data_IF_570940010019
#
_entry.id   IF_570940010019
#
_cell.length_a   1.000
_cell.length_b   1.000
_cell.length_c   1.000
_cell.angle_alpha   90.00
_cell.angle_beta   90.00
_cell.angle_gamma   90.00
#
_symmetry.space_group_name_H-M   'P 1'
#
loop_
_entity.id
_entity.type
_entity.pdbx_description
1 polymer ?
#
# COMPACT_ATOMS: atom_id res chain seq x y z
N UNK A 1 -12.15 -17.02 -14.56
CA UNK A 1 -11.42 -15.63 -14.30
C UNK A 1 -11.39 -15.56 -12.46
N UNK A 2 -9.92 -15.44 -11.68
CA UNK A 2 -10.27 -15.65 -10.47
C UNK A 2 -10.63 -13.86 -10.11
N UNK A 3 -10.96 -13.17 -9.21
CA UNK A 3 -11.32 -12.23 -8.43
C UNK A 3 -10.82 -12.05 -7.24
N UNK A 4 -10.73 -10.79 -6.68
CA UNK A 4 -10.48 -10.49 -5.33
C UNK A 4 -11.29 -11.71 -4.40
N UNK A 5 -12.20 -11.52 -4.56
CA UNK A 5 -13.63 -12.47 -4.01
C UNK A 5 -13.08 -14.13 -4.01
N UNK A 6 -12.75 -14.33 -5.00
CA UNK A 6 -12.54 -16.11 -5.25
C UNK A 6 -10.93 -15.95 -4.38
N UNK A 7 -10.34 -15.18 -4.23
CA UNK A 7 -9.04 -14.74 -3.14
C UNK A 7 -9.39 -15.24 -1.79
N UNK A 8 -10.52 -14.55 -1.55
CA UNK A 8 -10.49 -14.11 -0.09
C UNK A 8 -11.74 -15.32 0.27
N UNK A 9 -12.61 -15.87 -0.35
CA UNK A 9 -12.86 -16.99 -0.24
C UNK A 9 -12.26 -18.26 -0.25
N UNK A 10 -11.20 -18.10 -0.67
CA UNK A 10 -10.41 -19.73 -1.08
C UNK A 10 -9.87 -20.23 0.68
N UNK A 11 -9.69 -21.52 1.44
CA UNK A 11 -9.91 -22.35 1.92
C UNK A 11 -7.74 -22.05 2.27
N UNK A 12 -7.52 -21.29 1.86
CA UNK A 12 -5.86 -21.27 1.47
C UNK A 12 -5.57 -19.88 2.09
N UNK A 13 -4.05 -19.51 2.21
CA UNK A 13 -3.71 -17.85 2.94
C UNK A 13 -4.21 -16.98 1.58
N UNK A 14 -4.55 -15.88 2.41
CA UNK A 14 -4.60 -14.71 1.45
C UNK A 14 -3.67 -14.47 0.23
N UNK A 15 -3.47 -14.28 -0.80
CA UNK A 15 -2.91 -13.93 -1.80
C UNK A 15 -2.52 -12.49 -2.10
N UNK A 16 -2.48 -11.63 -0.78
CA UNK A 16 -2.80 -10.45 -1.13
C UNK A 16 -1.62 -9.88 -1.98
N UNK A 17 -0.96 -10.06 -2.77
CA UNK A 17 0.02 -9.96 -3.55
C UNK A 17 -0.78 -10.16 -5.05
N UNK A 18 -1.64 -10.87 -5.41
CA UNK A 18 -2.49 -11.06 -6.92
C UNK A 18 -3.57 -9.86 -6.02
N UNK A 19 -4.11 -9.49 -5.26
CA UNK A 19 -5.31 -8.40 -4.85
C UNK A 19 -4.29 -7.71 -4.74
N UNK A 20 -3.19 -7.13 -4.85
CA UNK A 20 -2.46 -5.55 -4.92
C UNK A 20 -2.56 -5.59 -6.24
N UNK A 21 -2.15 -6.60 -7.19
CA UNK A 21 -2.11 -6.39 -8.66
C UNK A 21 -3.45 -6.36 -9.12
N UNK A 22 -4.36 -6.53 -8.79
CA UNK A 22 -5.63 -6.29 -9.17
C UNK A 22 -5.98 -5.43 -8.83
N UNK A 23 -6.31 -4.67 -8.02
CA UNK A 23 -6.24 -3.62 -7.55
C UNK A 23 -5.97 -2.59 -8.40
N UNK A 24 -4.16 -2.71 -8.40
CA UNK A 24 -3.42 -1.95 -9.17
C UNK A 24 -3.56 -1.17 -10.01
N UNK A 25 -4.49 -2.59 -11.31
CA UNK A 25 -4.86 -2.47 -12.42
C UNK A 25 -5.90 -1.58 -12.81
N UNK A 26 -6.61 -1.53 -11.94
CA UNK A 26 -8.04 -0.94 -12.15
C UNK A 26 -7.86 0.46 -12.85
N UNK A 27 -8.84 0.89 -13.61
CA UNK A 27 -8.27 2.60 -14.10
C UNK A 27 -8.72 3.42 -13.73
N UNK A 28 -10.08 3.01 -12.67
CA UNK A 28 -10.66 3.78 -12.28
C UNK A 28 -11.12 3.41 -10.88
N UNK A 29 -10.22 3.45 -9.72
CA UNK A 29 -10.31 2.82 -8.45
C UNK A 29 -11.38 3.94 -7.55
N UNK A 30 -12.52 3.01 -6.95
CA UNK A 30 -13.26 3.59 -5.48
C UNK A 30 -11.61 3.77 -4.83
N UNK A 31 -12.74 4.61 -3.61
CA UNK A 31 -12.28 5.24 -2.03
C UNK A 31 -11.52 4.28 -1.74
N UNK A 32 -12.21 3.05 -1.30
CA UNK A 32 -11.99 1.59 -0.78
C UNK A 32 -11.05 0.55 -1.24
N UNK A 33 -10.86 1.15 -2.91
CA UNK A 33 -9.66 0.24 -3.52
C UNK A 33 -8.71 0.73 -3.08
N UNK A 34 -8.77 2.60 -3.27
CA UNK A 34 -7.34 3.03 -2.73
C UNK A 34 -6.96 2.98 -1.27
N UNK A 35 -7.67 2.87 -0.31
CA UNK A 35 -7.18 2.46 0.94
C UNK A 35 -6.86 1.11 1.33
N UNK A 36 -7.39 0.21 0.28
CA UNK A 36 -7.01 -1.51 0.87
C UNK A 36 -5.59 -1.24 -0.24
N UNK A 37 -5.42 -0.73 -1.32
CA UNK A 37 -4.21 -0.53 -2.24
C UNK A 37 -2.94 0.17 -1.49
N UNK A 38 -3.37 1.07 -0.90
CA UNK A 38 -2.04 1.64 -0.01
C UNK A 38 -1.48 0.63 1.59
N UNK A 39 -2.78 0.37 2.16
CA UNK A 39 -2.58 -0.70 2.97
C UNK A 39 -1.87 -2.24 2.76
N UNK A 40 -2.15 -2.31 1.37
CA UNK A 40 -1.26 -3.72 1.01
C UNK A 40 -0.18 -3.40 0.25
N UNK A 41 0.44 -2.26 -0.22
CA UNK A 41 1.47 -1.62 -0.65
C UNK A 41 2.79 -1.67 0.47
N UNK A 42 1.74 -1.23 1.65
CA UNK A 42 2.29 -0.67 2.97
C UNK A 42 3.02 -2.35 3.65
N UNK A 43 2.05 -3.07 3.90
CA UNK A 43 2.13 -4.48 4.28
C UNK A 43 3.39 -5.21 3.24
N UNK A 44 3.38 -4.76 2.15
CA UNK A 44 4.45 -5.47 1.09
C UNK A 44 5.61 -5.27 1.78
N UNK A 45 6.05 -3.65 2.03
CA UNK A 45 7.19 -2.90 2.32
C UNK A 45 7.73 -3.22 4.23
N UNK A 46 7.18 -3.22 4.85
CA UNK A 46 7.05 -3.62 5.82
C UNK A 46 7.51 -5.15 6.17
N UNK A 47 7.10 -6.23 5.34
CA UNK A 47 7.69 -7.21 5.27
C UNK A 47 9.44 -7.77 5.04
N UNK A 48 9.60 -6.84 4.96
CA UNK A 48 11.05 -6.95 4.45
C UNK A 48 11.69 -7.12 6.16
N UNK A 49 13.24 -7.06 5.38
CA UNK A 49 13.95 -7.15 7.05
C UNK A 49 14.50 -5.68 7.82
N UNK A 50 13.82 -4.84 7.10
CA UNK A 50 14.33 -2.99 7.66
C UNK A 50 12.47 -2.68 7.90
N UNK A 51 11.78 -3.50 7.67
CA UNK A 51 10.42 -2.70 7.88
C UNK A 51 9.82 -1.74 7.84
N UNK A 52 9.08 -0.92 8.36
CA UNK A 52 8.97 0.32 8.11
C UNK A 52 10.00 1.36 7.68
N UNK A 53 11.19 1.39 8.37
CA UNK A 53 12.32 2.03 6.78
C UNK A 53 11.66 1.58 5.67
N UNK A 54 11.93 0.22 5.41
CA UNK A 54 12.02 0.27 3.79
C UNK A 54 10.37 0.92 2.78
N UNK A 55 9.62 0.74 3.68
CA UNK A 55 8.34 1.61 3.41
C UNK A 55 8.54 2.91 3.66
N UNK A 56 9.09 3.83 4.36
CA UNK A 56 9.28 5.06 4.48
C UNK A 56 10.15 5.24 3.20
N UNK A 57 11.75 4.59 2.88
CA UNK A 57 11.71 4.81 1.63
C UNK A 57 11.96 4.51 0.32
N UNK A 58 10.28 3.85 0.42
CA UNK A 58 10.17 3.28 -0.94
C UNK A 58 8.78 4.34 -1.70
N UNK A 59 9.10 4.61 -2.85
CA UNK A 59 8.90 5.67 -4.37
C UNK A 59 7.13 5.07 -3.71
N UNK A 60 6.30 4.18 -3.63
CA UNK A 60 4.79 3.78 -3.98
C UNK A 60 4.54 4.23 -2.36
N UNK A 61 5.33 4.03 -1.35
CA UNK A 61 4.95 4.45 -0.24
C UNK A 61 5.06 5.82 0.24
N UNK A 62 6.33 6.96 0.05
CA UNK A 62 6.35 7.69 -0.06
C UNK A 62 5.59 8.56 -0.97
N UNK A 63 4.94 8.53 -2.22
CA UNK A 63 3.74 9.02 -3.09
C UNK A 63 2.60 8.82 -2.21
N UNK A 64 2.12 8.15 -0.62
CA UNK A 64 1.35 7.74 -0.16
C UNK A 64 1.04 8.24 0.93
N UNK A 65 2.36 8.89 1.29
CA UNK A 65 2.66 9.28 2.95
C UNK A 65 1.68 10.00 3.70
N UNK A 66 1.06 11.15 2.63
CA UNK A 66 -0.14 11.91 3.03
C UNK A 66 -1.11 11.13 3.59
N UNK A 67 -1.59 10.09 3.44
CA UNK A 67 -3.08 9.53 3.11
C UNK A 67 -3.20 8.56 3.99
N UNK A 68 -1.52 7.67 4.39
CA UNK A 68 -1.44 6.29 4.77
C UNK A 68 -2.13 6.36 6.50
N UNK A 69 -1.63 7.02 6.81
CA UNK A 69 -2.36 7.25 8.36
C UNK A 69 -4.00 6.59 8.67
N UNK A 70 -4.51 7.55 7.62
CA UNK A 70 -6.15 7.62 7.21
C UNK A 70 -6.35 6.78 6.87
N UNK A 71 -5.83 6.16 6.04
CA UNK A 71 -6.34 4.88 4.94
C UNK A 71 -6.20 3.67 5.94
N UNK A 72 -4.91 3.63 6.70
CA UNK A 72 -4.81 2.61 8.22
C UNK A 72 -6.01 2.57 9.04
N UNK A 73 -6.55 4.21 9.66
CA UNK A 73 -8.10 3.83 10.06
C UNK A 73 -9.48 3.40 9.92
N UNK A 74 -9.36 3.82 8.50
CA UNK A 74 -10.10 3.59 7.84
C UNK A 74 -10.39 2.23 7.51
N UNK A 75 -9.49 1.44 7.42
CA UNK A 75 -8.93 0.06 7.48
C UNK A 75 -9.42 -0.44 8.65
N UNK A 76 -9.29 0.23 10.02
CA UNK A 76 -9.33 -0.45 11.00
C UNK A 76 -8.20 -0.57 11.91
N UNK A 77 -6.83 -0.42 11.16
CA UNK A 77 -5.38 -1.04 11.24
C UNK A 77 -4.97 0.60 12.12
N UNK A 78 -5.52 0.68 13.49
CA UNK A 78 -5.30 2.31 14.29
C UNK A 78 -4.04 2.07 15.29
N UNK A 79 -3.21 1.30 15.23
CA UNK A 79 -2.03 1.35 15.87
C UNK A 79 -1.62 1.24 14.78
N UNK A 80 -1.00 0.84 13.67
CA UNK A 80 -0.15 1.07 12.21
C UNK A 80 -0.70 2.74 12.12
N UNK A 81 -1.81 3.08 12.16
CA UNK A 81 -2.27 4.71 11.63
C UNK A 81 -1.70 5.66 12.76
N UNK A 82 -1.44 5.34 14.15
CA UNK A 82 -0.85 6.34 15.36
C UNK A 82 0.83 6.02 14.82
N UNK A 83 1.45 5.26 14.84
CA UNK A 83 2.48 4.94 14.12
C UNK A 83 3.12 5.58 13.29
N UNK A 84 2.69 5.60 11.95
CA UNK A 84 2.02 6.30 10.43
C UNK A 84 2.53 7.70 11.43
N UNK A 85 1.97 8.57 11.89
CA UNK A 85 1.41 9.75 12.50
C UNK A 85 2.52 9.95 13.15
N UNK A 86 3.18 9.19 14.11
CA UNK A 86 4.17 9.69 14.77
C UNK A 86 6.03 9.95 14.24
N UNK A 87 5.68 8.67 12.73
CA UNK A 87 6.66 9.12 11.92
C UNK A 87 6.63 10.31 11.08
N UNK A 88 5.35 10.84 10.49
CA UNK A 88 4.98 12.11 9.75
C UNK A 88 5.23 12.95 10.73
N UNK A 89 5.29 12.83 12.04
CA UNK A 89 5.49 14.73 12.97
C UNK A 89 6.93 14.69 12.87
N UNK A 90 7.71 14.17 12.44
CA UNK A 90 9.03 13.76 12.38
C UNK A 90 9.88 14.28 11.00
N UNK A 91 8.87 14.21 10.16
CA UNK A 91 9.28 14.65 8.41
C UNK A 91 8.94 15.95 8.30
N UNK A 92 9.87 16.77 7.19
CA UNK A 92 9.51 18.18 7.21
C UNK A 92 8.13 17.92 5.78
N UNK A 93 8.12 19.29 5.57
CA UNK A 93 6.81 19.61 5.01
C UNK A 93 6.42 19.21 3.94
N UNK A 94 5.16 18.52 3.28
CA UNK A 94 5.30 17.86 2.07
C UNK A 94 6.05 17.82 0.86
N UNK A 95 5.56 19.17 0.51
CA UNK A 95 6.11 19.47 -0.66
C UNK A 95 8.27 19.41 -1.08
N UNK A 96 8.33 18.22 0.26
CA UNK A 96 9.67 18.43 0.08
C UNK A 96 10.59 17.10 -0.42
N UNK A 97 9.04 16.05 0.43
CA UNK A 97 9.49 14.76 0.21
C UNK A 97 9.70 13.78 -0.70
N UNK A 98 11.08 13.39 -0.88
CA UNK A 98 11.19 12.39 -1.67
C UNK A 98 11.76 10.99 -1.27
N UNK A 99 11.94 10.15 -1.38
CA UNK A 99 12.90 8.99 -1.01
C UNK A 99 14.41 9.24 -1.20
N UNK A 100 14.71 10.16 -1.96
CA UNK A 100 16.17 10.95 -1.30
C UNK A 100 16.13 11.48 -0.46
N UNK A 101 15.49 12.16 0.31
CA UNK A 101 15.03 13.16 0.94
C UNK A 101 15.28 12.75 2.44
N UNK A 102 14.14 11.75 2.44
CA UNK A 102 13.73 10.50 3.24
C UNK A 102 15.00 9.60 3.74
N UNK A 103 15.56 9.52 2.88
CA UNK A 103 16.83 8.69 3.23
C UNK A 103 17.78 9.74 3.91
N UNK A 104 18.34 10.33 3.65
CA UNK A 104 19.26 11.58 4.01
C UNK A 104 18.88 11.94 5.60
N UNK A 105 17.40 12.00 5.52
CA UNK A 105 16.86 12.64 7.31
C UNK A 105 17.31 11.17 8.27
N UNK A 106 17.03 9.97 7.46
CA UNK A 106 17.67 8.86 8.17
C UNK A 106 18.68 9.04 8.78
N UNK A 107 19.67 9.34 7.59
CA UNK A 107 20.59 9.00 7.94
C UNK A 107 21.60 9.85 9.11
N UNK A 108 20.56 11.13 8.69
CA UNK A 108 21.27 12.71 9.36
C UNK A 108 20.23 12.40 11.04
N UNK A 109 19.22 11.59 11.60
CA UNK A 109 18.67 11.79 12.47
C UNK A 109 18.41 10.30 12.69
N UNK A 110 19.80 9.64 13.58
CA UNK A 110 19.45 7.91 14.06
C UNK A 110 18.37 7.92 15.09
N UNK A 111 18.06 9.34 15.36
CA UNK A 111 16.57 8.85 16.69
C UNK A 111 15.56 8.70 15.74
N UNK A 112 15.45 9.01 14.55
CA UNK A 112 14.05 9.09 13.46
C UNK A 112 13.97 7.38 13.11
N UNK A 113 15.65 7.38 12.80
CA UNK A 113 15.79 5.67 12.28
C UNK A 113 15.16 4.49 13.21
N UNK A 114 15.83 5.08 14.58
CA UNK A 114 15.32 3.99 16.27
C UNK A 114 13.64 4.34 16.13
N UNK A 115 13.18 5.26 16.11
CA UNK A 115 11.80 5.74 16.18
C UNK A 115 11.04 4.51 15.21
N UNK A 116 11.35 3.80 13.89
CA UNK A 116 10.77 3.43 13.40
C UNK A 116 10.82 1.87 13.29
N UNK A 117 12.35 2.01 13.81
CA UNK A 117 12.04 0.34 14.18
C UNK A 117 11.59 0.04 15.44
N UNK A 118 11.70 0.85 16.57
CA UNK A 118 10.68 0.74 17.50
C UNK A 118 9.02 0.52 17.06
N UNK A 119 8.34 1.26 16.15
CA UNK A 119 7.32 1.11 15.27
C UNK A 119 7.15 0.01 14.58
N UNK A 120 7.83 -0.53 14.44
CA UNK A 120 7.43 -2.20 13.26
C UNK A 120 6.35 -3.14 13.95
N UNK A 121 6.17 -3.24 15.11
CA UNK A 121 5.41 -4.02 15.90
C UNK A 121 4.08 -3.50 15.73
N UNK A 122 3.70 -2.50 15.73
CA UNK A 122 2.42 -1.73 15.19
C UNK A 122 1.85 -2.55 13.97
N UNK A 123 3.05 -3.31 13.14
CA UNK A 123 1.92 -3.52 11.98
C UNK A 123 1.87 -5.15 12.10
N UNK A 124 2.01 -5.95 12.92
CA UNK A 124 1.69 -7.16 13.33
C UNK A 124 0.42 -7.52 13.12
N UNK A 125 -0.62 -6.83 13.14
CA UNK A 125 -1.74 -7.22 12.46
C UNK A 125 -2.65 -6.80 11.06
N UNK A 126 -2.00 -6.05 10.48
CA UNK A 126 -1.98 -5.78 9.30
C UNK A 126 -2.84 -6.67 8.08
N UNK A 127 -2.32 -7.74 8.21
CA UNK A 127 -2.75 -8.62 7.30
C UNK A 127 -4.29 -9.01 7.65
N UNK A 128 -4.08 -9.02 9.04
CA UNK A 128 -6.21 -9.65 9.53
C UNK A 128 -7.12 -8.42 9.08
N UNK A 129 -6.50 -6.97 9.90
CA UNK A 129 -7.14 -5.76 9.36
C UNK A 129 -7.30 -5.67 7.46
N UNK A 130 -6.34 -5.40 6.83
CA UNK A 130 -6.21 -5.74 5.13
C UNK A 130 -7.53 -6.92 4.85
N UNK A 131 -7.78 -7.94 5.02
CA UNK A 131 -8.75 -9.00 4.65
C UNK A 131 -9.78 -8.56 5.50
N UNK A 132 -10.21 -8.34 6.54
CA UNK A 132 -11.27 -8.05 7.24
C UNK A 132 -11.89 -6.72 6.17
N UNK A 133 -11.42 -5.97 6.19
CA UNK A 133 -11.54 -4.45 5.34
C UNK A 133 -12.33 -4.85 3.70
N UNK A 134 -11.37 -6.05 3.29
CA UNK A 134 -11.48 -6.11 1.88
C UNK A 134 -13.11 -7.38 2.00
N UNK A 135 -13.09 -7.59 2.99
CA UNK A 135 -14.74 -8.70 2.91
C UNK A 135 -16.02 -7.63 3.18
N UNK A 136 -15.70 -6.49 3.49
CA UNK A 136 -16.82 -5.28 3.70
C UNK A 136 -16.84 -4.53 2.60
N UNK A 137 -15.72 -4.62 1.69
CA UNK A 137 -15.97 -3.71 0.32
C UNK A 137 -16.88 -4.15 -0.43
N UNK A 138 -17.26 -2.97 -1.68
CA UNK A 138 -18.33 -2.97 -2.88
C UNK A 138 -18.15 -4.43 -3.56
N UNK A 139 -18.55 -4.32 -4.50
CA UNK A 139 -18.12 -5.27 -5.41
C UNK A 139 -17.54 -4.77 -6.35
N UNK A 140 -17.14 -3.36 -6.74
CA UNK A 140 -16.27 -2.81 -7.40
C UNK A 140 -14.81 -3.41 -7.20
N UNK A 141 -14.77 -3.71 -5.76
CA UNK A 141 -13.09 -4.20 -5.64
C UNK A 141 -13.60 -5.65 -5.24
N UNK A 142 -14.00 -6.30 -4.77
CA UNK A 142 -14.21 -7.59 -4.43
C UNK A 142 -14.24 -8.36 -6.25
N UNK A 143 -14.99 -7.73 -7.10
CA UNK A 143 -15.03 -8.41 -8.77
C UNK A 143 -13.45 -7.89 -9.08
N UNK A 144 -12.39 -7.45 -8.79
CA UNK A 144 -11.15 -6.78 -9.76
C UNK A 144 -11.18 -8.15 -9.87
N UNK A 145 -10.19 -8.38 -11.21
CA UNK A 145 -9.74 -9.40 -11.65
C UNK A 145 -8.75 -10.06 -11.60
N UNK A 146 -7.88 -10.75 -11.19
CA UNK A 146 -6.45 -11.18 -10.88
C UNK A 146 -5.74 -11.41 -11.83
N UNK A 147 -5.88 -12.22 -13.05
CA UNK A 147 -5.45 -12.65 -13.95
C UNK A 147 -5.83 -11.70 -15.07
N UNK A 148 -5.64 -10.57 -15.47
CA UNK A 148 -5.55 -9.64 -16.91
C UNK A 148 -5.91 -10.34 -18.20
N UNK A 149 -7.21 -10.07 -18.65
CA UNK A 149 -7.38 -10.09 -19.94
C UNK A 149 -5.99 -9.27 -20.34
N UNK A 150 -5.04 -9.66 -20.92
CA UNK A 150 -4.19 -9.26 -21.99
C UNK A 150 -4.74 -8.29 -22.93
N UNK A 151 -5.28 -7.01 -22.42
CA UNK A 151 -5.74 -6.81 -23.57
C UNK A 151 -4.67 -5.36 -23.66
N UNK A 152 -3.26 -5.00 -23.84
CA UNK A 152 -2.35 -4.44 -24.52
C UNK A 152 -2.82 -3.37 -25.69
N UNK A 153 -3.09 -2.35 -25.10
CA UNK A 153 -3.72 -1.41 -26.29
C UNK A 153 -2.29 -1.34 -27.03
N UNK A 154 -1.24 -1.73 -28.27
CA UNK A 154 -0.40 -1.72 -28.96
C UNK A 154 -1.18 -1.18 -30.55
N UNK A 155 -2.94 -0.59 -30.36
CA UNK A 155 -3.17 0.48 -31.02
C UNK A 155 -3.02 1.63 -31.33
N UNK A 156 -2.19 2.07 -29.95
CA UNK A 156 -2.02 3.60 -30.38
C UNK A 156 -0.28 3.54 -30.94
N UNK A 157 0.38 2.88 -31.89
CA UNK A 157 1.65 2.65 -32.35
C UNK A 157 1.73 2.69 -33.76
N UNK A 158 0.45 2.84 -34.25
CA UNK A 158 0.45 2.97 -35.65
C UNK A 158 -0.30 3.95 -36.47
N UNK A 159 0.41 5.19 -35.54
CA UNK A 159 -0.41 6.37 -36.07
C UNK A 159 1.38 7.38 -36.36
N UNK A 160 1.99 6.90 -36.13
CA UNK A 160 3.44 7.58 -36.13
C UNK A 160 4.06 7.59 -37.83
N UNK A 161 3.73 6.67 -38.34
CA UNK A 161 4.17 6.25 -39.78
C UNK A 161 3.26 5.89 -40.93
N UNK A 162 2.41 6.58 -41.62
CA UNK A 162 2.36 6.62 -42.46
C UNK A 162 1.30 8.41 -42.94
#
# INVERSE_FOLDING_TARGET
METVRDILESPRDTDFRKIEKALAAQDDRCEEAEVALSALILRRRTQGRNGLFDAFTNADCVQRIDVLATHLEELGAGEAAAAIRQVQQKLPAQEALTPGVILELFDENPELYRLVQELDDAFGEIDAAIESFLLDCPEQVLDAETEGTKGWPLARLRGLFS
#
